data_IF_957802004643
#
_entry.id   IF_957802004643
#
_cell.length_a   1.000
_cell.length_b   1.000
_cell.length_c   1.000
_cell.angle_alpha   90.00
_cell.angle_beta   90.00
_cell.angle_gamma   90.00
#
_symmetry.space_group_name_H-M   'P 1'
#
loop_
_entity.id
_entity.type
_entity.pdbx_description
1 polymer ?
#
# COMPACT_ATOMS: atom_id res chain seq x y z
N UNK A 1 8.28 1.53 10.20
CA UNK A 1 8.41 2.94 10.06
C UNK A 1 7.04 3.15 9.57
N UNK A 2 6.64 4.29 10.28
CA UNK A 2 5.29 5.21 10.47
C UNK A 2 4.74 5.13 8.82
N UNK A 3 3.41 4.48 8.38
CA UNK A 3 3.36 5.07 7.42
C UNK A 3 2.59 6.85 7.24
N UNK A 4 3.06 7.19 6.30
CA UNK A 4 2.87 8.86 5.46
C UNK A 4 1.04 9.71 5.91
N UNK A 5 0.72 9.84 6.72
CA UNK A 5 -0.48 10.72 6.87
C UNK A 5 -1.60 10.43 5.69
N UNK A 6 -0.92 10.80 4.56
CA UNK A 6 -1.43 11.27 3.16
C UNK A 6 -1.93 9.94 3.00
N UNK A 7 -1.74 8.90 3.27
CA UNK A 7 -2.18 7.76 2.50
C UNK A 7 -3.56 7.68 3.38
N UNK A 8 -3.67 7.54 4.41
CA UNK A 8 -5.11 7.74 4.97
C UNK A 8 -6.92 7.93 4.71
N UNK A 9 -6.76 8.52 3.65
CA UNK A 9 -7.78 8.40 2.97
C UNK A 9 -7.84 6.51 2.20
N UNK A 10 -6.91 6.40 1.85
CA UNK A 10 -6.81 5.53 0.67
C UNK A 10 -6.62 3.79 1.61
N UNK A 11 -6.37 4.03 2.71
CA UNK A 11 -6.47 3.20 4.01
C UNK A 11 -6.80 3.42 5.05
N UNK A 12 -8.45 4.45 4.82
CA UNK A 12 -9.50 4.62 5.53
C UNK A 12 -9.63 3.72 6.77
N UNK A 13 -10.01 2.36 6.44
CA UNK A 13 -10.19 1.59 7.09
C UNK A 13 -9.07 0.85 7.93
N UNK A 14 -8.43 1.30 8.12
CA UNK A 14 -7.47 1.00 8.70
C UNK A 14 -6.64 1.90 9.64
N UNK A 15 -6.00 1.62 10.84
CA UNK A 15 -5.20 2.95 11.79
C UNK A 15 -3.91 2.42 11.00
N UNK A 16 -3.34 4.17 10.40
CA UNK A 16 -1.64 3.90 9.86
C UNK A 16 -0.77 3.90 11.17
N UNK A 17 -1.14 3.98 12.41
CA UNK A 17 0.01 3.27 13.42
C UNK A 17 0.15 2.28 13.94
N UNK A 18 -0.47 1.15 13.43
CA UNK A 18 -0.71 -0.15 13.61
C UNK A 18 -0.27 -1.12 12.61
N UNK A 19 -0.28 0.08 11.03
CA UNK A 19 0.49 -0.70 10.41
C UNK A 19 1.87 -0.17 10.12
N UNK A 20 2.52 -1.84 10.02
CA UNK A 20 3.93 -1.90 9.46
C UNK A 20 4.02 -1.75 7.67
N UNK A 21 4.91 -0.69 7.27
CA UNK A 21 4.86 -0.52 5.98
C UNK A 21 5.64 -1.78 5.09
N UNK A 22 6.88 -2.68 6.30
CA UNK A 22 7.37 -3.83 5.75
C UNK A 22 6.45 -5.75 6.06
N UNK A 23 6.02 -5.51 7.07
CA UNK A 23 4.78 -6.75 7.58
C UNK A 23 4.05 -6.83 6.66
N UNK A 24 2.92 -5.77 6.43
CA UNK A 24 1.46 -5.25 6.07
C UNK A 24 1.71 -5.11 4.41
N UNK A 25 2.96 -4.66 3.73
CA UNK A 25 3.04 -4.10 2.89
C UNK A 25 2.63 -5.00 1.17
N UNK A 26 2.03 -5.80 1.50
CA UNK A 26 0.77 -6.76 0.67
C UNK A 26 -0.58 -5.86 0.60
N UNK A 27 -0.66 -5.74 1.64
CA UNK A 27 -2.17 -5.00 1.95
C UNK A 27 -1.96 -3.23 1.62
N UNK A 28 -0.97 -2.86 1.93
CA UNK A 28 -0.55 -1.23 1.59
C UNK A 28 -0.37 -0.89 -0.12
N UNK A 29 0.25 -1.93 -0.46
CA UNK A 29 0.43 -2.30 -1.83
C UNK A 29 -0.73 -2.11 -3.03
N UNK A 30 -2.00 -3.13 -2.28
CA UNK A 30 -2.92 -3.63 -3.05
C UNK A 30 -3.83 -2.43 -2.56
N UNK A 31 -4.07 -2.13 -1.80
CA UNK A 31 -5.11 -0.76 -1.44
C UNK A 31 -4.90 0.63 -2.03
N UNK A 32 -3.29 0.97 -2.21
CA UNK A 32 -2.82 2.10 -2.72
C UNK A 32 -3.07 1.70 -4.60
N UNK A 33 -2.99 0.82 -5.31
CA UNK A 33 -2.73 0.55 -6.02
C UNK A 33 -4.82 0.28 -6.38
N UNK A 34 -5.86 -0.14 -6.24
CA UNK A 34 -7.10 -0.24 -5.98
C UNK A 34 -7.59 1.52 -5.89
N UNK A 35 -6.96 2.21 -4.72
CA UNK A 35 -7.44 3.45 -4.17
C UNK A 35 -7.20 4.35 -4.34
N UNK A 36 -5.73 4.54 -4.59
CA UNK A 36 -4.68 5.90 -4.78
C UNK A 36 -4.62 6.37 -6.02
N UNK A 37 -4.17 7.42 -5.93
CA UNK A 37 -4.30 8.01 -7.35
C UNK A 37 -2.18 8.56 -7.38
N UNK A 38 -2.25 9.47 -8.33
CA UNK A 38 -0.89 9.92 -8.83
C UNK A 38 0.04 9.82 -7.56
N UNK A 39 -0.04 10.80 -6.54
CA UNK A 39 0.25 11.16 -5.85
C UNK A 39 0.76 9.61 -5.01
N UNK A 40 -0.51 8.97 -4.59
CA UNK A 40 0.04 7.80 -3.50
C UNK A 40 0.73 6.84 -4.54
N UNK A 41 0.61 6.81 -5.78
CA UNK A 41 1.46 5.63 -6.73
C UNK A 41 3.07 5.75 -6.96
N UNK A 42 3.03 7.15 -6.95
CA UNK A 42 4.72 7.69 -6.79
C UNK A 42 5.25 6.94 -5.19
N UNK A 43 4.09 7.74 -4.22
CA UNK A 43 5.00 7.16 -3.12
C UNK A 43 5.04 5.43 -2.89
N UNK A 44 4.14 4.84 -3.61
CA UNK A 44 4.15 3.47 -3.34
C UNK A 44 5.92 3.01 -4.38
N UNK A 45 6.15 3.23 -5.64
CA UNK A 45 6.80 3.17 -6.34
C UNK A 45 8.49 3.50 -5.95
N UNK A 46 8.10 4.61 -4.91
CA UNK A 46 9.60 4.88 -4.10
C UNK A 46 9.68 4.20 -3.10
N UNK A 47 8.69 3.41 -2.45
CA UNK A 47 8.58 2.94 -1.27
C UNK A 47 9.10 1.60 -1.52
N UNK A 48 8.16 0.94 -2.32
CA UNK A 48 8.34 -0.42 -2.77
C UNK A 48 9.24 -0.59 -4.24
N UNK A 49 9.62 -1.70 -4.29
CA UNK A 49 10.93 -2.40 -5.41
C UNK A 49 9.59 -2.85 -6.46
N UNK A 50 9.70 -2.54 -7.60
CA UNK A 50 8.93 -3.26 -9.11
C UNK A 50 8.89 -4.90 -8.34
N UNK A 51 9.98 -5.25 -7.69
CA UNK A 51 9.95 -6.78 -7.81
C UNK A 51 8.60 -7.17 -6.87
N UNK A 52 8.69 -6.70 -5.56
CA UNK A 52 7.62 -6.59 -4.60
C UNK A 52 6.00 -6.34 -4.95
N UNK A 53 6.02 -4.94 -5.97
CA UNK A 53 4.52 -4.52 -6.70
C UNK A 53 4.29 -5.58 -7.38
N UNK A 54 4.93 -6.63 -8.00
CA UNK A 54 4.74 -7.40 -8.87
C UNK A 54 4.33 -8.87 -8.48
N UNK A 55 4.75 -9.18 -7.48
CA UNK A 55 4.25 -10.18 -6.67
C UNK A 55 3.28 -10.06 -6.13
N UNK A 56 2.89 -8.75 -5.79
CA UNK A 56 1.61 -9.16 -5.13
C UNK A 56 0.19 -8.73 -6.07
N UNK A 57 0.65 -8.21 -7.62
CA UNK A 57 -0.04 -8.20 -8.82
C UNK A 57 -0.13 -9.51 -9.06
N UNK A 58 1.08 -10.40 -9.00
CA UNK A 58 0.49 -11.96 -9.46
C UNK A 58 -0.23 -12.73 -8.36
N UNK A 59 -0.26 -11.87 -7.56
CA UNK A 59 -1.09 -12.99 -6.69
C UNK A 59 -1.82 -12.06 -5.55
N UNK A 60 -3.20 -11.37 -6.30
CA UNK A 60 -4.10 -10.61 -5.61
C UNK A 60 -4.77 -11.30 -4.44
N UNK A 61 -5.50 -10.40 -3.41
CA UNK A 61 -5.95 -10.78 -2.58
C UNK A 61 -7.30 -10.35 -2.93
N UNK A 62 -8.18 -11.59 -3.17
CA UNK A 62 -9.37 -11.82 -3.67
C UNK A 62 -10.32 -10.64 -2.45
N UNK A 63 -11.03 -9.92 -2.41
CA UNK A 63 -12.52 -9.88 -1.28
C UNK A 63 -11.98 -8.69 -0.37
N UNK A 64 -10.84 -7.64 -0.45
CA UNK A 64 -10.33 -6.87 0.22
C UNK A 64 -11.08 -5.75 -0.26
#
# INVERSE_FOLDING_TARGET
MALPKFLQPYLASYNLSNLDQNNDKKLIITEVLNKGDDVALHWLLKTYSSKDIKDVLRFPTRGM
#
